data_IF_416137751556
#
_entry.id   IF_416137751556
#
_cell.length_a   1.000
_cell.length_b   1.000
_cell.length_c   1.000
_cell.angle_alpha   90.00
_cell.angle_beta   90.00
_cell.angle_gamma   90.00
#
_symmetry.space_group_name_H-M   'P 1'
#
loop_
_entity.id
_entity.type
_entity.pdbx_description
1 polymer ?
#
# COMPACT_ATOMS: atom_id res chain seq x y z
N UNK A 1 -67.21 -49.07 -65.12
CA UNK A 1 -67.69 -47.97 -64.72
C UNK A 1 -66.75 -47.28 -63.53
N UNK A 2 -66.09 -46.46 -63.10
CA UNK A 2 -66.02 -45.09 -63.86
C UNK A 2 -64.48 -44.81 -64.24
N UNK A 3 -63.78 -44.35 -65.39
CA UNK A 3 -63.27 -43.18 -65.03
C UNK A 3 -62.56 -42.37 -64.37
N UNK A 4 -61.57 -42.13 -64.76
CA UNK A 4 -60.74 -41.09 -65.16
C UNK A 4 -60.45 -39.82 -64.74
N UNK A 5 -59.37 -39.71 -64.25
CA UNK A 5 -59.32 -38.55 -63.18
C UNK A 5 -56.98 -38.43 -63.76
N UNK A 6 -56.95 -37.32 -65.07
CA UNK A 6 -55.60 -37.08 -65.66
C UNK A 6 -55.77 -35.92 -64.16
N UNK A 7 -54.10 -35.65 -63.86
CA UNK A 7 -53.41 -34.22 -63.48
C UNK A 7 -52.37 -34.43 -63.08
N UNK A 8 -51.24 -34.01 -62.19
CA UNK A 8 -50.39 -33.25 -63.38
C UNK A 8 -49.05 -33.61 -62.89
N UNK A 9 -48.00 -33.15 -63.98
CA UNK A 9 -46.62 -33.06 -63.55
C UNK A 9 -46.20 -31.65 -62.63
N UNK A 10 -45.44 -32.06 -61.77
CA UNK A 10 -45.19 -31.17 -60.63
C UNK A 10 -43.25 -31.04 -60.75
N UNK A 11 -42.80 -29.81 -61.49
CA UNK A 11 -41.46 -29.65 -61.42
C UNK A 11 -40.70 -30.05 -60.42
N UNK A 12 -39.28 -30.09 -60.43
CA UNK A 12 -38.28 -30.18 -59.65
C UNK A 12 -37.99 -28.98 -58.83
N UNK A 13 -38.10 -28.96 -57.75
CA UNK A 13 -37.91 -27.68 -56.91
C UNK A 13 -36.66 -28.47 -55.70
N UNK A 14 -35.50 -28.07 -55.85
CA UNK A 14 -34.18 -28.39 -55.21
C UNK A 14 -34.37 -27.26 -53.98
N UNK A 15 -35.11 -27.54 -52.66
CA UNK A 15 -34.81 -27.23 -51.34
C UNK A 15 -33.52 -27.79 -50.66
N UNK A 16 -32.85 -26.96 -50.96
CA UNK A 16 -30.88 -26.65 -50.05
C UNK A 16 -31.79 -26.62 -48.68
N UNK A 17 -30.50 -28.35 -47.63
CA UNK A 17 -30.73 -28.30 -46.47
C UNK A 17 -29.65 -27.07 -45.93
N UNK A 18 -30.21 -26.17 -45.47
CA UNK A 18 -29.39 -25.51 -44.51
C UNK A 18 -29.68 -25.71 -43.09
N UNK A 19 -28.30 -26.39 -42.59
CA UNK A 19 -27.80 -27.13 -41.92
C UNK A 19 -27.59 -25.71 -40.51
N UNK A 20 -28.31 -26.02 -39.33
CA UNK A 20 -27.66 -25.47 -38.20
C UNK A 20 -26.75 -25.19 -37.96
N UNK A 21 -25.54 -24.21 -38.08
CA UNK A 21 -24.16 -24.35 -37.67
C UNK A 21 -24.36 -23.72 -36.23
N UNK A 22 -24.70 -24.40 -34.94
CA UNK A 22 -24.21 -24.60 -34.06
C UNK A 22 -23.00 -23.68 -33.79
N UNK A 23 -22.76 -22.62 -33.76
CA UNK A 23 -21.29 -22.22 -33.46
C UNK A 23 -21.14 -22.38 -31.70
N UNK A 24 -20.58 -22.78 -31.06
CA UNK A 24 -20.32 -23.30 -29.58
C UNK A 24 -19.08 -22.04 -29.29
N UNK A 25 -19.51 -20.90 -29.13
CA UNK A 25 -18.84 -19.89 -28.37
C UNK A 25 -18.38 -20.18 -27.45
N UNK A 26 -16.78 -20.87 -27.74
CA UNK A 26 -15.72 -20.82 -26.40
C UNK A 26 -15.43 -19.49 -25.66
N UNK A 27 -16.13 -19.10 -24.72
CA UNK A 27 -15.63 -18.16 -24.06
C UNK A 27 -14.56 -18.16 -23.38
N UNK A 28 -13.19 -17.83 -24.00
CA UNK A 28 -11.80 -18.41 -22.97
C UNK A 28 -11.64 -17.06 -22.22
N UNK A 29 -12.12 -17.62 -21.06
CA UNK A 29 -11.82 -16.56 -20.07
C UNK A 29 -10.49 -16.16 -19.79
N UNK A 30 -9.17 -15.22 -19.91
CA UNK A 30 -8.27 -14.93 -19.52
C UNK A 30 -8.51 -14.53 -18.26
N UNK A 31 -8.50 -15.49 -17.09
CA UNK A 31 -8.26 -15.04 -15.94
C UNK A 31 -6.65 -13.91 -15.85
N UNK A 32 -6.73 -13.02 -15.60
CA UNK A 32 -5.37 -12.28 -15.36
C UNK A 32 -5.43 -12.32 -14.02
N UNK A 33 -4.63 -13.53 -13.62
CA UNK A 33 -4.05 -13.04 -11.88
C UNK A 33 -3.48 -11.50 -12.45
N UNK A 34 -4.18 -10.79 -11.65
CA UNK A 34 -3.10 -9.63 -11.42
C UNK A 34 -2.61 -10.05 -10.11
N UNK A 35 -1.43 -10.18 -10.01
CA UNK A 35 -0.90 -10.32 -9.07
C UNK A 35 -1.05 -9.25 -7.82
N UNK A 36 -1.63 -9.62 -6.90
CA UNK A 36 -1.91 -8.29 -5.78
C UNK A 36 -0.86 -7.95 -5.39
N UNK A 37 -0.64 -5.91 -6.02
CA UNK A 37 0.34 -5.20 -5.79
C UNK A 37 0.73 -5.80 -4.17
N UNK A 38 1.99 -6.53 -4.19
CA UNK A 38 2.52 -6.44 -2.51
C UNK A 38 2.89 -5.00 -2.46
N UNK A 39 2.60 -4.69 -1.63
CA UNK A 39 2.38 -2.92 -1.05
C UNK A 39 3.74 -2.96 -1.53
N UNK A 40 4.02 -1.85 -2.23
CA UNK A 40 5.50 -1.53 -2.50
C UNK A 40 6.26 -1.00 -1.74
N UNK A 41 7.38 -1.34 -1.07
CA UNK A 41 8.20 -1.11 0.03
C UNK A 41 8.39 0.66 -0.03
N UNK A 42 7.85 1.46 0.13
CA UNK A 42 7.79 2.93 0.53
C UNK A 42 9.25 3.45 0.98
N UNK A 43 9.86 2.79 1.69
CA UNK A 43 11.11 3.29 2.49
C UNK A 43 12.47 2.68 1.80
N UNK A 44 12.16 3.03 0.79
CA UNK A 44 13.39 2.76 -0.67
C UNK A 44 13.80 4.17 -0.85
N UNK A 45 14.99 4.14 -1.58
CA UNK A 45 15.69 5.80 -1.97
C UNK A 45 15.04 6.29 -3.08
N UNK A 46 14.43 5.14 -4.37
CA UNK A 46 13.52 5.73 -5.03
C UNK A 46 12.05 5.93 -5.08
N UNK A 47 11.57 5.86 -4.25
CA UNK A 47 9.98 5.88 -3.69
C UNK A 47 9.26 7.10 -3.55
N UNK A 48 8.08 7.16 -4.33
CA UNK A 48 7.75 8.72 -4.36
C UNK A 48 8.07 9.30 -3.70
N UNK A 49 8.66 10.05 -3.24
CA UNK A 49 8.86 11.28 -1.82
C UNK A 49 7.53 11.82 -1.03
N UNK A 50 6.80 12.24 -2.03
CA UNK A 50 5.47 12.74 -2.01
C UNK A 50 3.90 11.95 -1.24
N UNK A 51 4.56 10.23 -0.80
CA UNK A 51 4.31 9.91 0.29
C UNK A 51 3.96 10.17 1.55
N UNK A 52 5.26 10.62 1.56
CA UNK A 52 5.42 11.43 3.44
C UNK A 52 5.64 12.82 3.27
N UNK A 53 6.05 13.40 2.26
CA UNK A 53 6.45 14.31 2.19
C UNK A 53 5.82 16.08 1.29
N UNK A 54 5.82 16.90 1.35
CA UNK A 54 4.42 17.55 0.41
C UNK A 54 5.02 18.24 -0.34
N UNK A 55 6.54 18.34 -0.88
CA UNK A 55 7.42 18.27 -2.31
C UNK A 55 8.13 16.89 -2.80
N UNK A 56 8.73 17.56 -3.83
CA UNK A 56 9.23 16.14 -4.86
C UNK A 56 10.45 15.98 -4.71
N UNK A 57 11.71 15.01 -5.07
CA UNK A 57 12.90 14.37 -4.30
C UNK A 57 13.73 16.19 -4.76
N UNK A 58 13.73 16.25 -5.91
CA UNK A 58 14.80 17.59 -6.17
C UNK A 58 14.53 18.53 -5.22
N UNK A 59 13.38 18.75 -4.97
CA UNK A 59 13.70 19.87 -3.68
C UNK A 59 13.41 19.46 -2.52
N UNK A 60 13.84 18.13 -2.02
CA UNK A 60 13.82 17.75 -1.28
C UNK A 60 15.87 17.22 -0.96
N UNK A 61 16.31 16.71 -1.82
CA UNK A 61 17.59 16.29 -1.82
C UNK A 61 18.90 17.36 -1.63
N UNK A 62 18.35 18.60 -1.78
CA UNK A 62 19.21 19.37 -1.70
C UNK A 62 19.59 19.90 -0.05
N UNK A 63 18.79 19.86 0.93
CA UNK A 63 18.88 20.73 2.39
C UNK A 63 18.17 18.91 3.27
N UNK A 64 18.21 18.49 4.08
CA UNK A 64 17.40 17.47 5.21
C UNK A 64 16.84 18.63 6.32
N UNK A 65 16.89 19.80 6.49
CA UNK A 65 16.14 21.02 7.30
C UNK A 65 15.15 20.90 6.37
N UNK A 66 15.43 21.56 5.15
CA UNK A 66 13.92 21.50 4.46
C UNK A 66 13.27 20.47 3.88
N UNK A 67 13.77 19.29 3.91
CA UNK A 67 13.20 17.85 3.77
C UNK A 67 12.44 17.73 5.05
N UNK A 68 12.57 17.93 6.13
CA UNK A 68 11.94 17.86 7.80
C UNK A 68 11.32 18.41 7.89
N UNK A 69 11.13 20.09 7.18
CA UNK A 69 10.07 21.09 7.39
C UNK A 69 9.53 20.77 6.80
N UNK A 70 9.48 19.93 5.30
CA UNK A 70 8.36 19.44 4.36
C UNK A 70 7.67 18.25 4.35
N UNK A 71 8.01 17.68 5.85
CA UNK A 71 7.04 16.10 5.76
C UNK A 71 5.69 16.39 6.08
N UNK A 72 5.00 16.36 5.65
CA UNK A 72 3.35 16.05 6.10
C UNK A 72 2.85 16.25 7.36
N UNK A 73 2.26 17.37 7.91
CA UNK A 73 2.07 17.17 9.00
C UNK A 73 1.09 16.04 9.58
N UNK A 74 0.54 14.96 8.91
CA UNK A 74 -0.25 13.75 9.27
C UNK A 74 0.66 12.47 9.23
N UNK A 75 1.74 12.67 9.56
CA UNK A 75 2.81 11.56 8.89
C UNK A 75 2.24 10.41 9.67
N UNK A 76 1.87 10.38 11.06
CA UNK A 76 1.43 9.26 11.74
C UNK A 76 0.51 8.88 10.55
N UNK A 77 -0.78 9.24 10.63
CA UNK A 77 -1.77 8.73 10.28
C UNK A 77 -1.44 8.03 8.60
N UNK A 78 -0.47 8.54 7.63
CA UNK A 78 -0.13 7.93 6.78
C UNK A 78 1.30 6.54 6.98
N UNK A 79 1.68 6.63 8.02
CA UNK A 79 2.37 5.16 9.09
C UNK A 79 1.13 4.71 9.04
N UNK A 80 0.22 4.63 9.70
CA UNK A 80 -1.10 3.63 9.61
C UNK A 80 -1.69 3.05 8.52
N UNK A 81 -1.99 3.94 7.62
CA UNK A 81 -2.08 3.59 6.38
C UNK A 81 -1.90 1.90 5.89
N UNK A 82 -0.58 1.26 6.13
CA UNK A 82 0.25 0.43 6.09
C UNK A 82 0.54 -0.31 7.00
N UNK A 83 1.09 0.42 7.81
CA UNK A 83 1.70 -0.18 9.30
C UNK A 83 0.20 -0.51 10.65
N UNK A 84 -0.90 -0.16 10.02
CA UNK A 84 -2.27 -0.54 11.03
C UNK A 84 -1.31 -0.26 12.59
N UNK A 85 -2.02 -0.38 13.28
CA UNK A 85 -1.87 -0.10 14.93
C UNK A 85 -1.00 -1.36 15.46
N UNK A 86 -0.05 -1.00 16.06
CA UNK A 86 1.14 -1.72 16.51
C UNK A 86 0.77 -1.71 17.78
N UNK A 87 1.27 -3.32 18.26
CA UNK A 87 0.26 -3.24 19.47
C UNK A 87 1.02 -3.24 20.69
N UNK A 88 0.82 -3.66 21.90
CA UNK A 88 0.98 -3.27 23.30
C UNK A 88 2.13 -2.42 23.58
N UNK A 89 3.30 -2.67 22.53
CA UNK A 89 4.60 -2.52 23.23
C UNK A 89 5.13 -1.13 23.09
N UNK A 90 4.11 -0.18 22.11
CA UNK A 90 4.53 1.52 21.75
C UNK A 90 3.00 1.81 21.73
N UNK A 91 3.29 3.28 22.58
CA UNK A 91 2.15 4.22 22.31
C UNK A 91 3.22 5.84 21.44
N UNK A 92 2.68 6.17 20.68
CA UNK A 92 2.42 7.33 20.23
C UNK A 92 1.83 8.46 20.33
N UNK A 93 1.59 9.65 19.67
CA UNK A 93 0.63 10.63 20.40
C UNK A 93 0.57 11.53 21.71
N UNK A 94 2.24 10.84 22.77
CA UNK A 94 2.53 11.00 24.02
C UNK A 94 4.04 12.63 23.84
N UNK A 95 3.84 13.55 24.78
CA UNK A 95 4.73 14.06 24.94
C UNK A 95 5.87 13.51 25.87
N UNK A 96 6.90 14.07 26.09
CA UNK A 96 8.19 13.57 26.35
C UNK A 96 8.22 14.63 27.75
N UNK A 97 8.86 14.04 28.51
CA UNK A 97 8.86 14.50 29.91
C UNK A 97 10.10 15.42 30.18
N UNK A 98 11.42 14.33 29.66
CA UNK A 98 12.65 14.91 29.83
C UNK A 98 12.87 16.01 28.64
N UNK A 99 14.10 16.31 28.27
CA UNK A 99 15.18 16.79 27.14
C UNK A 99 15.25 15.19 26.35
N UNK A 100 14.67 15.82 24.72
CA UNK A 100 14.61 15.09 24.35
C UNK A 100 16.23 15.07 23.16
N UNK A 101 16.98 13.72 23.36
CA UNK A 101 18.08 14.08 22.69
C UNK A 101 17.58 14.27 21.25
N UNK A 102 18.66 14.35 20.17
CA UNK A 102 18.41 15.46 19.05
C UNK A 102 18.60 14.28 17.83
N UNK A 103 18.47 13.10 17.98
CA UNK A 103 18.45 11.98 17.17
C UNK A 103 17.49 11.53 17.22
N UNK A 104 16.22 11.67 18.20
CA UNK A 104 15.69 11.37 18.34
C UNK A 104 14.46 12.64 18.15
N UNK A 105 13.75 12.74 16.93
CA UNK A 105 13.06 13.90 15.82
C UNK A 105 11.51 13.91 16.77
N UNK A 106 10.89 14.63 17.40
CA UNK A 106 9.31 14.94 17.69
C UNK A 106 8.81 15.15 16.36
N UNK A 107 7.43 14.62 16.21
CA UNK A 107 6.20 15.35 14.95
C UNK A 107 6.17 16.83 15.55
N UNK A 108 5.76 17.42 14.94
CA UNK A 108 5.42 19.19 14.21
C UNK A 108 4.62 19.02 15.83
N UNK A 109 3.82 18.48 16.02
CA UNK A 109 2.85 19.27 17.76
C UNK A 109 3.90 18.81 18.94
N UNK A 110 5.18 18.09 18.78
CA UNK A 110 5.97 18.04 19.89
C UNK A 110 5.79 16.74 21.02
N UNK A 111 4.87 16.14 20.19
CA UNK A 111 4.75 14.19 20.86
C UNK A 111 5.67 13.48 19.96
N UNK A 112 5.82 12.08 20.93
CA UNK A 112 6.68 10.86 20.21
C UNK A 112 5.75 10.12 18.83
N UNK A 113 6.05 10.27 18.04
CA UNK A 113 5.42 9.46 16.86
C UNK A 113 6.51 8.24 16.24
N UNK A 114 6.38 7.69 15.42
CA UNK A 114 6.75 6.72 14.65
C UNK A 114 8.02 6.88 14.10
N UNK A 115 8.37 7.93 13.38
CA UNK A 115 9.70 8.70 13.18
C UNK A 115 10.32 8.94 13.80
N UNK A 116 10.23 8.96 15.35
CA UNK A 116 11.13 9.45 16.70
C UNK A 116 11.49 8.16 16.51
N UNK A 117 11.45 7.24 16.64
CA UNK A 117 11.95 6.49 17.11
C UNK A 117 12.81 5.64 15.98
N UNK A 118 11.80 5.44 14.53
CA UNK A 118 12.35 4.69 13.55
C UNK A 118 13.51 5.02 12.70
N UNK A 119 13.53 4.72 11.84
CA UNK A 119 14.48 5.53 10.86
C UNK A 119 13.61 5.25 9.35
N UNK A 120 12.82 6.01 8.68
CA UNK A 120 12.00 5.97 7.84
C UNK A 120 12.69 6.15 6.05
N UNK A 121 14.10 5.88 5.95
CA UNK A 121 14.67 5.52 4.70
C UNK A 121 15.56 4.31 4.49
N UNK A 122 15.11 3.43 5.22
CA UNK A 122 16.05 1.98 5.69
C UNK A 122 17.45 2.76 5.63
N UNK A 123 17.70 4.25 6.74
CA UNK A 123 19.34 4.58 6.96
C UNK A 123 20.45 3.56 7.61
N UNK A 124 20.10 3.07 8.71
CA UNK A 124 20.56 1.84 9.74
C UNK A 124 19.19 1.06 10.65
N UNK A 125 19.60 -0.06 10.74
CA UNK A 125 18.91 -1.29 11.23
C UNK A 125 19.72 -2.22 12.59
N UNK A 126 21.01 -1.30 12.61
CA UNK A 126 21.43 -2.06 13.72
C UNK A 126 20.72 -2.98 14.98
N UNK A 127 20.25 -2.45 14.91
CA UNK A 127 19.01 -2.40 16.54
C UNK A 127 17.85 -3.23 15.71
N UNK A 128 17.75 -3.71 14.68
CA UNK A 128 16.52 -4.13 14.46
C UNK A 128 15.41 -3.14 14.13
N UNK A 129 14.65 -3.58 13.27
CA UNK A 129 13.53 -2.37 13.60
C UNK A 129 13.24 -1.50 12.98
N UNK A 130 14.49 -0.97 12.64
CA UNK A 130 15.11 0.41 11.97
C UNK A 130 15.07 1.24 13.15
N UNK A 131 14.78 0.86 14.67
CA UNK A 131 15.47 1.51 15.53
C UNK A 131 16.80 2.13 15.02
N UNK A 132 16.15 3.45 15.98
CA UNK A 132 17.40 4.73 16.25
C UNK A 132 18.33 4.21 17.27
N UNK A 133 17.63 3.75 18.28
CA UNK A 133 18.72 3.03 19.96
C UNK A 133 18.14 1.93 20.34
N UNK A 134 19.09 1.43 20.62
CA UNK A 134 18.94 0.25 21.48
C UNK A 134 17.39 0.21 22.29
N UNK A 135 15.91 -0.52 22.19
CA UNK A 135 14.99 -0.68 23.11
C UNK A 135 14.97 -1.36 24.05
N UNK A 136 16.44 -2.73 24.21
CA UNK A 136 16.18 -3.21 25.31
C UNK A 136 15.99 -2.85 26.36
N UNK A 137 15.21 -3.46 27.48
CA UNK A 137 14.62 -2.69 28.32
C UNK A 137 13.81 -1.46 28.87
N UNK A 138 13.58 -1.29 27.22
CA UNK A 138 12.81 0.36 27.65
C UNK A 138 13.60 1.55 27.61
N UNK A 139 15.01 0.95 27.24
CA UNK A 139 15.99 2.07 26.88
C UNK A 139 16.14 3.19 26.15
N UNK A 140 15.16 3.04 24.72
CA UNK A 140 14.64 4.09 24.33
C UNK A 140 13.05 4.77 24.78
N UNK A 141 12.69 4.49 25.11
CA UNK A 141 11.63 4.87 26.08
C UNK A 141 11.81 5.87 27.24
N UNK A 142 13.12 5.26 27.95
CA UNK A 142 13.80 6.28 28.91
C UNK A 142 14.69 7.25 28.79
N UNK A 143 14.93 7.08 27.32
CA UNK A 143 15.61 8.60 27.23
C UNK A 143 14.62 9.95 27.64
N UNK A 144 13.40 9.77 27.70
CA UNK A 144 12.67 10.73 27.47
C UNK A 144 11.82 10.72 28.50
N UNK A 145 11.67 9.58 29.20
CA UNK A 145 10.47 9.62 30.19
C UNK A 145 10.96 8.85 31.37
N UNK A 146 10.17 8.95 32.56
CA UNK A 146 10.56 7.86 33.84
C UNK A 146 10.11 6.32 33.72
N UNK A 147 10.74 5.63 34.50
CA UNK A 147 10.36 4.64 34.83
C UNK A 147 9.34 4.30 35.33
N UNK A 148 8.63 4.87 36.06
CA UNK A 148 7.19 5.32 37.16
C UNK A 148 6.41 5.78 36.28
N UNK A 149 6.37 6.10 35.12
CA UNK A 149 5.36 6.48 33.67
C UNK A 149 4.93 5.33 32.72
N UNK A 150 5.51 4.29 32.75
CA UNK A 150 5.46 3.42 31.54
C UNK A 150 4.90 1.88 32.02
N UNK A 151 4.79 2.17 33.38
CA UNK A 151 3.57 0.59 34.59
C UNK A 151 1.81 1.60 33.93
#
# INVERSE_FOLDING_TARGET
>A
MEGGGRRPRAVVSRATATLPTLVAALAVATVVVAARPHGDDVHRRDADCRTCHTTDAAALSADAAAAKAALAGDLETRCLTCHGDQGPSHRTGVRPRKGVPADLPLAVDGTIGCATCHFMHGEDDTFGDFLRRDNRRGGLCLSCHDLSELQ
#
